data_IF_509294622361
#
_entry.id   IF_509294622361
#
_cell.length_a   1.000
_cell.length_b   1.000
_cell.length_c   1.000
_cell.angle_alpha   90.00
_cell.angle_beta   90.00
_cell.angle_gamma   90.00
#
_symmetry.space_group_name_H-M   'P 1'
#
loop_
_entity.id
_entity.type
_entity.pdbx_description
1 polymer ?
#
# COMPACT_ATOMS: atom_id res chain seq x y z
N UNK A 1 -8.98 -29.97 -7.89
CA UNK A 1 -10.27 -29.17 -7.21
C UNK A 1 -9.84 -28.83 -5.75
N UNK A 2 -9.69 -27.84 -5.44
CA UNK A 2 -10.06 -27.73 -3.90
C UNK A 2 -10.73 -26.65 -3.93
N UNK A 3 -12.31 -27.44 -3.27
CA UNK A 3 -13.25 -27.07 -2.91
C UNK A 3 -13.23 -25.78 -1.72
N UNK A 4 -13.34 -24.55 -1.85
CA UNK A 4 -13.15 -23.22 -0.98
C UNK A 4 -14.04 -23.61 -0.12
N UNK A 5 -14.43 -23.70 0.92
CA UNK A 5 -15.83 -23.44 1.78
C UNK A 5 -14.93 -22.67 2.44
N UNK A 6 -15.81 -21.36 2.40
CA UNK A 6 -15.98 -20.03 3.40
C UNK A 6 -17.14 -20.39 4.43
N UNK A 7 -16.56 -20.72 5.25
CA UNK A 7 -17.41 -20.87 6.37
C UNK A 7 -18.08 -19.79 7.23
N UNK A 8 -19.50 -19.66 7.04
CA UNK A 8 -19.44 -18.09 7.12
C UNK A 8 -19.51 -18.47 9.21
N UNK A 9 -18.34 -18.06 9.78
CA UNK A 9 -18.13 -17.86 11.03
C UNK A 9 -18.34 -16.49 11.84
N UNK A 10 -18.62 -16.07 12.49
CA UNK A 10 -18.58 -15.10 13.39
C UNK A 10 -17.38 -15.26 14.90
N UNK A 11 -16.51 -14.05 14.84
CA UNK A 11 -15.66 -14.10 15.64
C UNK A 11 -15.74 -12.85 16.58
N UNK A 12 -16.14 -13.38 17.95
CA UNK A 12 -16.72 -12.70 19.22
C UNK A 12 -15.48 -11.89 20.10
N UNK A 13 -15.42 -11.15 20.00
CA UNK A 13 -14.33 -10.39 21.03
C UNK A 13 -13.48 -10.65 21.96
N UNK A 14 -13.76 -11.97 22.56
CA UNK A 14 -13.33 -12.91 23.39
C UNK A 14 -12.72 -13.86 22.16
N UNK A 15 -12.87 -14.22 21.02
CA UNK A 15 -12.08 -15.20 20.14
C UNK A 15 -12.70 -16.56 19.87
N UNK A 16 -13.74 -16.38 20.48
CA UNK A 16 -15.19 -17.58 20.27
C UNK A 16 -15.53 -17.10 18.81
N UNK A 17 -14.91 -18.60 18.46
CA UNK A 17 -15.90 -18.82 17.01
C UNK A 17 -17.65 -19.33 16.95
N UNK A 18 -18.43 -18.87 16.05
CA UNK A 18 -20.02 -18.99 16.01
C UNK A 18 -20.19 -19.15 15.12
N UNK A 19 -20.62 -20.57 14.50
CA UNK A 19 -21.12 -20.92 12.93
C UNK A 19 -22.30 -20.05 12.97
N UNK A 20 -22.65 -19.20 11.50
CA UNK A 20 -23.50 -18.57 11.09
C UNK A 20 -24.13 -19.22 10.56
N UNK A 21 -24.08 -20.29 9.92
CA UNK A 21 -25.08 -21.20 8.64
C UNK A 21 -26.72 -21.49 9.09
N UNK A 22 -26.86 -21.50 10.48
CA UNK A 22 -27.75 -21.86 10.76
C UNK A 22 -28.84 -20.86 10.66
N UNK A 23 -28.19 -19.25 10.82
CA UNK A 23 -28.77 -17.72 10.71
C UNK A 23 -28.35 -17.34 9.42
N UNK A 24 -28.34 -17.90 8.39
CA UNK A 24 -27.85 -17.23 6.70
C UNK A 24 -28.71 -17.91 6.54
N UNK A 25 -28.96 -19.69 6.45
CA UNK A 25 -29.74 -20.11 5.60
C UNK A 25 -30.75 -20.07 5.87
N UNK A 26 -32.21 -20.26 5.05
CA UNK A 26 -33.59 -20.14 5.33
C UNK A 26 -33.96 -21.75 5.56
N UNK A 27 -33.73 -22.06 6.22
CA UNK A 27 -34.25 -23.63 6.07
C UNK A 27 -35.71 -23.79 6.53
N UNK A 28 -36.24 -22.59 6.65
CA UNK A 28 -37.84 -22.92 6.35
C UNK A 28 -38.45 -21.61 5.76
N UNK A 29 -39.31 -21.55 6.09
CA UNK A 29 -40.48 -19.98 5.68
C UNK A 29 -40.25 -18.94 7.18
N UNK A 30 -39.86 -18.36 6.50
CA UNK A 30 -39.44 -17.35 7.96
C UNK A 30 -40.58 -15.93 8.06
N UNK A 31 -40.72 -15.51 8.86
CA UNK A 31 -41.76 -14.22 8.94
C UNK A 31 -40.73 -13.09 8.87
N UNK A 32 -41.18 -12.09 8.65
CA UNK A 32 -41.06 -10.37 8.78
C UNK A 32 -39.84 -10.30 10.05
N UNK A 33 -39.90 -10.55 11.10
CA UNK A 33 -39.31 -10.16 12.08
C UNK A 33 -37.84 -11.09 11.93
N UNK A 34 -37.58 -11.83 11.11
CA UNK A 34 -36.39 -12.57 10.94
C UNK A 34 -35.38 -11.69 9.63
N UNK A 35 -36.26 -11.01 8.61
CA UNK A 35 -35.35 -10.02 7.76
C UNK A 35 -35.37 -8.87 8.75
N UNK A 36 -35.49 -8.20 9.26
CA UNK A 36 -35.45 -7.32 10.66
C UNK A 36 -34.33 -7.79 11.45
N UNK A 37 -33.60 -8.24 11.55
CA UNK A 37 -32.55 -8.86 12.78
C UNK A 37 -31.37 -8.05 11.66
N UNK A 38 -30.54 -7.56 13.05
CA UNK A 38 -29.49 -7.32 13.08
C UNK A 38 -28.18 -8.47 12.81
N UNK A 39 -28.12 -8.59 11.56
CA UNK A 39 -26.49 -9.42 11.33
C UNK A 39 -25.81 -8.73 10.83
N UNK A 40 -24.26 -9.14 10.74
CA UNK A 40 -23.65 -8.54 10.22
C UNK A 40 -23.16 -8.86 9.06
N UNK A 41 -22.50 -8.29 7.57
CA UNK A 41 -22.68 -8.19 6.63
C UNK A 41 -21.90 -9.56 6.07
N UNK A 42 -22.66 -10.84 6.15
CA UNK A 42 -21.92 -11.94 5.51
C UNK A 42 -22.26 -12.26 4.13
N UNK A 43 -22.38 -11.16 3.09
CA UNK A 43 -22.84 -11.65 1.92
C UNK A 43 -21.65 -12.25 0.94
N UNK A 44 -20.97 -13.57 1.04
CA UNK A 44 -19.94 -13.91 0.10
C UNK A 44 -19.94 -12.99 -1.02
N UNK A 45 -18.05 -12.98 -1.33
CA UNK A 45 -17.70 -12.35 -2.65
C UNK A 45 -18.75 -13.18 -4.05
N UNK A 46 -19.04 -12.12 -4.93
CA UNK A 46 -19.72 -13.28 -5.96
C UNK A 46 -19.03 -14.25 -6.93
N UNK A 47 -17.73 -14.22 -6.78
CA UNK A 47 -16.25 -14.14 -6.97
C UNK A 47 -14.86 -14.59 -5.99
N UNK A 48 -14.65 -15.76 -5.40
CA UNK A 48 -13.86 -15.89 -4.73
C UNK A 48 -12.32 -15.76 -5.79
N UNK A 49 -12.14 -16.25 -6.77
CA UNK A 49 -11.26 -16.16 -7.13
C UNK A 49 -11.17 -15.42 -8.87
N UNK A 50 -9.95 -14.86 -8.60
CA UNK A 50 -10.06 -13.82 -10.11
C UNK A 50 -9.19 -14.72 -11.55
N UNK A 51 -9.01 -15.89 -10.51
CA UNK A 51 -8.63 -17.07 -11.71
C UNK A 51 -9.64 -18.20 -12.10
N UNK A 52 -10.23 -18.02 -13.38
CA UNK A 52 -11.65 -18.78 -13.66
C UNK A 52 -10.81 -20.66 -13.85
N UNK A 53 -9.80 -20.73 -14.10
CA UNK A 53 -8.77 -22.17 -14.27
C UNK A 53 -7.52 -22.28 -13.20
N UNK A 54 -7.77 -23.80 -12.87
CA UNK A 54 -6.40 -23.90 -11.84
C UNK A 54 -5.41 -23.41 -12.43
N UNK A 55 -4.66 -23.16 -11.33
CA UNK A 55 -3.07 -23.22 -11.57
C UNK A 55 -2.70 -24.36 -11.74
N UNK A 56 -1.77 -24.56 -12.50
CA UNK A 56 -0.99 -25.68 -12.56
C UNK A 56 0.21 -25.61 -11.47
N UNK A 57 0.24 -26.56 -10.27
CA UNK A 57 1.15 -25.96 -9.05
C UNK A 57 2.30 -26.73 -9.69
N UNK A 58 2.25 -28.12 -10.60
CA UNK A 58 3.44 -29.05 -10.72
C UNK A 58 4.70 -29.18 -10.08
N UNK A 59 3.83 -29.35 -8.68
CA UNK A 59 4.32 -29.98 -7.58
C UNK A 59 5.89 -29.18 -7.04
N UNK A 60 5.80 -27.84 -8.04
CA UNK A 60 6.97 -26.76 -7.49
C UNK A 60 7.40 -26.99 -6.14
N UNK A 61 9.19 -26.99 -5.77
CA UNK A 61 9.04 -27.49 -4.08
C UNK A 61 8.94 -25.68 -4.15
N UNK A 62 8.80 -25.44 -2.65
CA UNK A 62 8.67 -24.26 -1.74
C UNK A 62 9.72 -23.16 -2.52
N UNK A 63 9.76 -21.97 -2.54
CA UNK A 63 10.55 -21.33 -2.90
C UNK A 63 11.33 -20.85 -1.77
N UNK A 64 12.95 -21.42 -1.60
CA UNK A 64 13.55 -21.29 -0.57
C UNK A 64 13.92 -20.06 -0.75
N UNK A 65 13.65 -18.75 0.21
CA UNK A 65 14.37 -17.82 0.03
C UNK A 65 15.90 -17.74 0.93
N UNK A 66 16.57 -16.61 1.11
CA UNK A 66 17.78 -16.87 1.36
C UNK A 66 17.95 -17.34 2.84
N UNK A 67 19.47 -17.94 2.93
CA UNK A 67 19.65 -18.79 4.36
C UNK A 67 19.32 -17.41 5.41
N UNK A 68 18.74 -18.15 6.62
CA UNK A 68 18.16 -16.65 7.52
C UNK A 68 16.82 -15.96 7.29
N UNK A 69 15.94 -16.50 6.19
CA UNK A 69 14.72 -15.71 6.15
C UNK A 69 13.42 -17.25 6.53
N UNK A 70 13.05 -16.70 7.69
CA UNK A 70 12.44 -17.04 7.89
C UNK A 70 10.83 -17.10 8.04
N UNK A 71 10.13 -17.54 6.93
CA UNK A 71 8.39 -17.25 6.68
C UNK A 71 7.83 -16.73 7.75
N UNK A 72 7.00 -15.32 8.31
CA UNK A 72 6.65 -15.67 9.27
C UNK A 72 5.45 -16.30 9.59
N UNK A 73 5.80 -16.69 11.04
CA UNK A 73 3.91 -17.56 11.24
C UNK A 73 2.93 -17.35 10.36
N UNK A 74 2.17 -18.34 10.18
CA UNK A 74 1.40 -18.03 9.45
C UNK A 74 -0.11 -17.36 10.25
N UNK A 75 -0.27 -16.57 10.49
CA UNK A 75 -1.35 -16.02 11.27
C UNK A 75 -2.29 -16.32 10.80
N UNK A 76 -3.61 -16.32 11.48
CA UNK A 76 -4.68 -16.62 10.90
C UNK A 76 -5.94 -15.77 9.99
N UNK A 77 -5.01 -14.37 10.21
CA UNK A 77 -5.07 -13.63 9.23
C UNK A 77 -4.55 -13.40 7.94
N UNK A 78 -3.40 -14.42 8.06
CA UNK A 78 -2.89 -14.18 6.43
C UNK A 78 -2.49 -15.73 6.15
N UNK A 79 -3.85 -16.64 5.71
CA UNK A 79 -3.60 -17.81 5.46
C UNK A 79 -2.59 -18.52 3.95
N UNK A 80 -2.79 -17.19 3.36
CA UNK A 80 -1.86 -17.13 1.90
C UNK A 80 -0.77 -16.75 2.10
N UNK A 81 0.39 -17.70 2.55
CA UNK A 81 1.73 -17.53 2.90
C UNK A 81 2.16 -16.63 1.60
N UNK A 82 2.92 -15.78 2.36
CA UNK A 82 3.86 -14.51 1.32
C UNK A 82 5.17 -15.30 0.18
N UNK A 83 4.74 -15.77 -0.80
CA UNK A 83 5.40 -16.80 -1.69
C UNK A 83 6.83 -15.87 -2.27
N UNK A 84 7.12 -14.58 -1.73
CA UNK A 84 8.25 -13.75 -1.71
C UNK A 84 8.80 -13.35 -0.95
N UNK A 85 9.95 -13.26 -0.22
CA UNK A 85 10.48 -12.42 1.14
C UNK A 85 10.28 -11.21 1.01
N UNK A 86 9.82 -10.48 2.01
CA UNK A 86 9.81 -9.18 2.57
C UNK A 86 10.93 -8.04 2.25
N UNK A 87 10.49 -7.30 1.29
CA UNK A 87 11.97 -6.47 0.82
C UNK A 87 11.41 -5.63 1.84
N UNK A 88 12.17 -5.22 3.03
CA UNK A 88 11.98 -4.24 4.04
C UNK A 88 11.91 -2.73 3.58
N UNK A 89 10.71 -1.89 3.28
CA UNK A 89 10.77 -0.89 3.09
C UNK A 89 10.90 -0.09 4.45
N UNK A 90 12.26 0.26 4.32
CA UNK A 90 12.84 0.80 5.71
C UNK A 90 12.05 2.82 5.81
N UNK A 91 11.07 2.69 4.95
CA UNK A 91 10.02 3.84 5.44
C UNK A 91 9.25 4.21 6.57
N UNK A 92 8.88 5.34 7.07
CA UNK A 92 8.51 5.29 8.19
C UNK A 92 6.91 6.03 7.42
N UNK A 93 5.46 5.28 7.75
CA UNK A 93 4.33 5.29 7.00
C UNK A 93 3.89 6.32 7.93
N UNK A 94 2.94 7.19 7.65
CA UNK A 94 2.35 7.91 8.87
C UNK A 94 0.69 8.24 8.51
N UNK A 95 -0.50 8.14 9.14
CA UNK A 95 -1.66 8.39 8.70
C UNK A 95 -1.91 9.83 9.51
N UNK A 96 -2.80 10.53 8.81
CA UNK A 96 -3.21 12.08 9.31
C UNK A 96 -3.70 12.06 10.18
N UNK A 97 -4.33 11.04 10.76
CA UNK A 97 -4.79 10.88 12.11
C UNK A 97 -3.68 10.74 13.18
N UNK A 98 -2.85 10.47 12.95
CA UNK A 98 -1.30 9.90 14.07
C UNK A 98 -1.39 11.74 15.17
N UNK A 99 -1.01 11.12 16.09
CA UNK A 99 -0.73 12.58 17.19
C UNK A 99 0.80 12.90 16.50
N UNK A 100 1.71 11.77 16.26
CA UNK A 100 3.16 12.43 16.08
C UNK A 100 3.43 12.52 14.96
N UNK A 101 4.63 13.49 14.33
CA UNK A 101 5.45 12.80 12.90
C UNK A 101 6.60 12.18 13.54
N UNK A 102 7.61 11.48 12.62
CA UNK A 102 8.49 11.17 12.71
C UNK A 102 9.84 12.36 12.91
N UNK A 103 10.56 12.12 13.88
CA UNK A 103 11.73 13.29 13.75
C UNK A 103 13.13 13.01 13.04
N UNK A 104 12.82 11.28 12.80
CA UNK A 104 14.52 10.76 12.35
C UNK A 104 13.82 9.22 11.84
N UNK A 105 14.69 9.59 10.84
CA UNK A 105 14.45 7.87 9.40
C UNK A 105 14.78 6.21 10.90
N UNK A 106 14.17 5.59 10.64
CA UNK A 106 14.94 3.96 10.84
C UNK A 106 16.05 4.58 11.24
N UNK A 107 17.17 3.73 12.10
CA UNK A 107 18.27 3.56 11.99
C UNK A 107 18.35 2.57 10.91
N UNK A 108 18.05 1.58 10.05
CA UNK A 108 17.87 0.27 8.87
C UNK A 108 18.06 1.30 7.77
N UNK A 109 16.85 2.25 7.71
CA UNK A 109 17.28 3.09 6.27
C UNK A 109 18.45 3.81 6.41
N UNK A 110 19.29 4.64 7.84
CA UNK A 110 19.98 4.98 7.72
C UNK A 110 21.49 4.11 7.58
N UNK A 111 21.23 3.13 7.68
CA UNK A 111 22.42 1.65 7.73
C UNK A 111 22.50 1.21 5.81
N UNK A 112 21.41 1.44 5.63
CA UNK A 112 21.00 1.10 3.80
C UNK A 112 21.73 1.87 3.07
N UNK A 113 21.27 3.17 3.54
CA UNK A 113 21.91 4.63 2.65
C UNK A 113 23.60 4.49 2.72
N UNK A 114 23.89 4.21 3.70
CA UNK A 114 25.50 4.16 4.42
C UNK A 114 26.09 3.24 3.22
N UNK A 115 25.20 1.72 3.02
CA UNK A 115 25.94 1.20 2.19
C UNK A 115 25.57 1.32 0.75
N UNK A 116 24.82 1.98 0.55
CA UNK A 116 24.40 2.67 -0.58
C UNK A 116 25.48 3.70 -1.41
N UNK A 117 25.39 4.44 -0.79
CA UNK A 117 26.60 5.68 -0.79
C UNK A 117 27.89 5.75 -0.62
N UNK A 118 28.18 5.08 -1.86
CA UNK A 118 29.45 4.40 -1.90
C UNK A 118 30.93 5.73 -2.44
N UNK A 119 29.99 6.19 -3.02
CA UNK A 119 31.05 7.67 -4.32
C UNK A 119 30.27 9.01 -4.27
N UNK A 120 31.37 9.67 -4.40
CA UNK A 120 31.11 11.05 -4.16
C UNK A 120 29.66 11.46 -4.90
N UNK A 121 29.54 11.09 -6.04
CA UNK A 121 28.29 11.34 -6.60
C UNK A 121 26.58 11.44 -6.11
N UNK A 122 26.78 9.91 -4.87
CA UNK A 122 25.89 9.70 -4.15
C UNK A 122 25.60 10.89 -3.18
N UNK A 123 26.40 11.20 -2.58
CA UNK A 123 26.77 12.00 -1.03
C UNK A 123 26.19 13.87 -1.85
N UNK A 124 26.57 13.77 -3.21
CA UNK A 124 26.33 15.54 -3.48
C UNK A 124 25.00 14.95 -3.93
N UNK A 125 24.27 13.95 -4.35
CA UNK A 125 22.24 14.04 -4.48
C UNK A 125 22.07 13.77 -3.08
N UNK A 126 22.62 13.23 -1.97
CA UNK A 126 22.09 13.66 -0.72
C UNK A 126 21.80 14.93 -0.43
N UNK A 127 22.74 15.25 -0.64
CA UNK A 127 22.96 16.85 -0.29
C UNK A 127 22.01 17.72 -0.75
N UNK A 128 21.87 17.91 -2.62
CA UNK A 128 20.80 18.38 -3.16
C UNK A 128 19.65 18.01 -2.28
N UNK A 129 19.43 16.62 -2.03
CA UNK A 129 18.12 16.67 -1.68
C UNK A 129 17.48 16.84 -0.94
N UNK A 130 18.45 17.06 0.34
CA UNK A 130 18.68 17.92 1.55
C UNK A 130 17.91 19.24 2.03
N UNK A 131 19.03 20.15 0.73
CA UNK A 131 18.58 21.56 0.57
C UNK A 131 17.61 21.61 -0.66
N UNK A 132 16.82 20.39 -1.37
CA UNK A 132 15.47 20.33 -1.77
C UNK A 132 14.18 20.48 -1.32
N UNK A 133 14.37 19.78 0.55
CA UNK A 133 13.62 19.28 1.39
C UNK A 133 13.76 20.82 2.31
N UNK A 134 14.81 21.90 2.34
CA UNK A 134 15.19 22.73 2.96
C UNK A 134 14.23 24.09 2.44
N UNK A 135 14.26 24.10 1.27
CA UNK A 135 13.26 24.95 0.08
C UNK A 135 11.76 24.85 0.55
N UNK A 136 11.66 23.39 0.01
CA UNK A 136 10.33 23.20 0.18
C UNK A 136 10.10 21.77 0.84
N UNK A 137 9.32 21.48 2.27
CA UNK A 137 9.15 20.62 2.91
C UNK A 137 8.48 19.22 3.09
N UNK A 138 7.93 19.59 1.66
CA UNK A 138 6.71 18.38 0.83
C UNK A 138 6.81 18.29 -0.48
N UNK A 139 7.69 17.04 -0.75
CA UNK A 139 7.54 16.31 -1.95
C UNK A 139 6.74 15.04 -2.43
N UNK A 140 6.37 15.06 -3.75
CA UNK A 140 5.65 14.11 -4.50
C UNK A 140 7.04 13.20 -4.92
N UNK A 141 7.09 11.89 -4.80
CA UNK A 141 8.21 11.11 -5.54
C UNK A 141 8.69 11.50 -7.20
N UNK A 142 7.57 11.96 -8.01
CA UNK A 142 7.74 12.26 -9.24
C UNK A 142 8.58 14.00 -9.00
N UNK A 143 7.83 14.49 -8.29
CA UNK A 143 8.53 15.82 -8.69
C UNK A 143 9.76 16.48 -8.00
N UNK A 144 10.52 14.96 -7.10
CA UNK A 144 11.98 14.58 -7.14
C UNK A 144 12.34 14.45 -7.82
N UNK A 145 12.13 13.35 -8.69
CA UNK A 145 12.55 12.90 -9.89
C UNK A 145 13.15 13.68 -10.97
N UNK A 146 12.17 15.37 -10.98
CA UNK A 146 11.88 16.21 -11.76
C UNK A 146 12.80 16.91 -11.48
N UNK A 147 13.43 17.41 -10.12
CA UNK A 147 14.35 18.21 -9.64
C UNK A 147 15.82 17.74 -9.69
N UNK A 148 15.90 16.53 -8.90
CA UNK A 148 17.35 15.71 -9.30
C UNK A 148 17.28 14.65 -9.86
N UNK A 149 18.46 14.73 -10.07
CA UNK A 149 18.87 13.63 -11.83
C UNK A 149 19.36 12.57 -10.32
N UNK A 150 18.29 11.36 -9.93
CA UNK A 150 19.16 10.32 -9.32
C UNK A 150 18.22 8.60 -9.78
N UNK A 151 18.92 8.02 -10.20
CA UNK A 151 18.46 6.74 -10.66
C UNK A 151 17.25 6.17 -9.37
N UNK A 152 16.00 5.44 -10.24
CA UNK A 152 15.19 4.97 -9.40
C UNK A 152 15.04 4.13 -8.14
N UNK A 153 16.20 3.50 -8.31
CA UNK A 153 16.32 2.25 -7.31
C UNK A 153 17.20 3.43 -5.87
N UNK A 154 17.98 3.94 -6.58
CA UNK A 154 18.98 4.68 -5.41
C UNK A 154 18.02 5.77 -4.41
N UNK A 155 16.78 6.61 -5.11
CA UNK A 155 16.15 7.11 -4.73
C UNK A 155 15.36 6.64 -3.88
N UNK A 156 14.82 5.03 -4.29
CA UNK A 156 14.15 4.34 -2.93
C UNK A 156 14.26 4.05 -2.06
N UNK A 157 15.67 3.79 -1.70
CA UNK A 157 16.37 3.77 -0.76
C UNK A 157 16.80 5.52 0.04
N UNK A 158 17.27 6.59 -0.69
CA UNK A 158 17.62 7.71 -0.04
C UNK A 158 16.09 8.35 0.83
N UNK A 159 14.88 8.69 0.13
CA UNK A 159 13.51 9.49 0.99
C UNK A 159 13.36 8.66 1.75
N UNK A 160 13.27 7.24 2.40
CA UNK A 160 13.46 7.20 3.82
C UNK A 160 14.26 7.05 4.26
N UNK A 161 15.12 7.60 4.20
CA UNK A 161 16.26 8.64 4.99
C UNK A 161 16.28 9.70 5.40
N UNK A 162 15.96 10.40 4.46
CA UNK A 162 15.67 12.23 4.78
C UNK A 162 14.01 12.62 4.67
N UNK A 163 12.84 11.68 4.60
CA UNK A 163 11.82 12.09 4.91
C UNK A 163 10.79 10.69 5.16
N UNK A 164 9.89 11.03 5.71
CA UNK A 164 8.28 10.27 5.84
C UNK A 164 7.50 10.07 5.05
N UNK A 165 6.75 8.91 4.77
CA UNK A 165 5.69 8.79 3.67
C UNK A 165 4.26 8.96 4.42
N UNK A 166 3.07 10.18 3.96
CA UNK A 166 2.04 10.21 4.54
C UNK A 166 0.98 9.43 3.75
N UNK A 167 0.27 8.51 4.10
CA UNK A 167 -0.19 7.21 3.21
C UNK A 167 -1.58 7.94 3.29
N UNK A 168 -2.31 8.94 4.09
CA UNK A 168 -3.84 9.30 4.36
C UNK A 168 -3.96 10.55 4.45
N UNK A 169 -5.02 11.92 4.25
CA UNK A 169 -5.52 12.99 4.57
C UNK A 169 -4.61 13.68 3.31
N UNK A 170 -4.95 14.90 3.19
CA UNK A 170 -4.62 16.07 2.37
C UNK A 170 -3.17 16.12 1.37
N UNK A 171 -2.31 15.10 2.41
CA UNK A 171 -1.18 15.11 1.95
C UNK A 171 -0.37 13.65 1.29
N UNK A 172 -1.78 13.00 0.86
CA UNK A 172 -1.25 11.36 0.86
C UNK A 172 -0.26 11.61 -0.31
N UNK A 173 0.32 10.43 0.26
CA UNK A 173 1.18 9.92 -1.19
C UNK A 173 2.62 11.27 -1.04
N UNK A 174 2.41 12.02 -0.69
CA UNK A 174 3.70 12.83 -0.38
C UNK A 174 5.14 12.08 0.74
N UNK A 175 5.73 12.81 0.44
CA UNK A 175 7.31 12.98 0.92
C UNK A 175 7.58 14.05 1.95
N UNK A 176 7.42 13.77 3.46
CA UNK A 176 7.86 15.23 4.01
C UNK A 176 9.14 14.88 4.90
N UNK A 177 9.65 15.78 5.01
CA UNK A 177 11.10 16.21 5.97
C UNK A 177 10.43 15.58 7.36
N UNK A 178 11.60 14.92 8.05
CA UNK A 178 11.09 14.64 9.26
C UNK A 178 11.46 16.30 9.98
N UNK A 179 10.20 15.54 10.95
CA UNK A 179 10.31 16.58 11.99
C UNK A 179 8.99 17.85 11.50
N UNK A 180 8.75 17.90 10.52
CA UNK A 180 8.11 19.02 10.09
C UNK A 180 6.64 18.37 9.76
N UNK A 181 5.52 19.13 10.89
CA UNK A 181 4.30 18.43 10.79
C UNK A 181 3.14 19.38 9.85
N UNK A 182 2.63 19.11 8.33
CA UNK A 182 2.00 19.62 7.87
C UNK A 182 0.39 20.36 8.39
N UNK A 183 0.39 18.93 9.52
CA UNK A 183 -1.12 19.71 10.31
C UNK A 183 -1.17 21.25 11.11
N UNK A 184 0.46 21.18 11.76
CA UNK A 184 0.70 22.43 12.48
C UNK A 184 0.97 23.67 11.98
N UNK A 185 0.99 23.42 10.40
CA UNK A 185 1.44 24.58 9.80
C UNK A 185 0.54 25.46 8.55
N UNK A 186 -0.29 25.91 8.83
CA UNK A 186 -1.59 26.71 7.39
C UNK A 186 -0.58 26.65 6.34
N UNK A 187 0.69 27.07 6.11
CA UNK A 187 1.14 27.32 5.05
C UNK A 187 1.20 25.83 4.26
N UNK A 188 1.23 24.76 4.95
CA UNK A 188 1.34 23.73 4.07
C UNK A 188 0.58 23.31 3.02
N UNK A 189 -0.94 24.10 3.31
CA UNK A 189 -2.20 24.05 2.57
C UNK A 189 -1.77 23.97 0.92
N UNK A 190 -0.90 24.95 0.33
CA UNK A 190 -0.53 24.75 -0.76
C UNK A 190 0.26 23.37 -1.41
N UNK A 191 0.58 22.65 -0.51
CA UNK A 191 1.59 21.05 -1.05
C UNK A 191 0.42 20.42 -1.20
N UNK A 192 -0.30 20.16 -0.49
CA UNK A 192 -1.86 19.27 -0.57
C UNK A 192 -1.99 18.76 -2.09
N UNK A 193 -2.11 17.36 -2.25
CA UNK A 193 -2.71 17.02 -3.29
C UNK A 193 -4.09 16.38 -3.78
N UNK A 194 -4.73 16.52 -5.34
CA UNK A 194 -6.08 16.70 -5.81
C UNK A 194 -5.55 15.82 -6.99
N UNK A 195 -6.08 14.71 -6.54
CA UNK A 195 -5.51 13.41 -8.15
C UNK A 195 -7.36 13.63 -8.57
N UNK A 196 -7.25 13.49 -9.75
CA UNK A 196 -8.52 13.89 -10.84
C UNK A 196 -8.89 12.37 -11.38
N UNK A 197 -10.00 12.31 -11.86
CA UNK A 197 -10.08 11.03 -12.46
C UNK A 197 -10.53 11.53 -13.66
N UNK A 198 -9.92 10.91 -14.86
CA UNK A 198 -10.32 10.84 -16.55
C UNK A 198 -10.74 10.22 -17.14
N UNK A 199 -11.97 9.70 -17.46
CA UNK A 199 -12.58 8.78 -17.92
C UNK A 199 -11.78 8.64 -19.70
N UNK A 200 -11.07 7.65 -19.93
CA UNK A 200 -10.35 7.58 -21.29
C UNK A 200 -11.32 6.40 -21.83
N UNK A 201 -11.35 6.88 -23.13
CA UNK A 201 -12.00 5.87 -24.05
C UNK A 201 -12.42 6.58 -25.35
N UNK A 202 -12.96 5.78 -26.36
CA UNK A 202 -13.69 6.66 -27.50
C UNK A 202 -15.37 7.23 -27.05
N UNK A 203 -15.87 6.89 -26.36
CA UNK A 203 -16.73 7.11 -26.10
C UNK A 203 -17.15 8.31 -24.66
N UNK A 204 -16.01 9.17 -24.58
CA UNK A 204 -15.87 10.21 -23.66
C UNK A 204 -14.57 11.01 -24.58
N UNK A 205 -14.59 10.92 -25.88
CA UNK A 205 -13.24 11.87 -26.34
C UNK A 205 -12.42 11.61 -26.32
N UNK A 206 -11.60 10.70 -25.46
CA UNK A 206 -10.18 10.71 -25.13
C UNK A 206 -9.30 9.38 -25.60
N UNK A 207 -8.68 9.03 -26.51
CA UNK A 207 -7.88 8.44 -26.63
C UNK A 207 -6.84 8.66 -24.97
N UNK A 208 -6.21 7.20 -24.97
CA UNK A 208 -4.86 6.92 -24.07
C UNK A 208 -3.80 7.69 -24.49
N UNK A 209 -3.56 8.02 -26.17
CA UNK A 209 -2.53 8.86 -26.60
C UNK A 209 -2.97 10.34 -26.35
N UNK A 210 -4.03 10.97 -26.55
CA UNK A 210 -4.58 11.87 -26.36
C UNK A 210 -3.89 12.83 -25.45
N UNK A 211 -4.05 12.08 -23.84
CA UNK A 211 -3.25 12.84 -22.65
C UNK A 211 -1.84 13.23 -23.00
N UNK A 212 -1.88 14.46 -22.87
CA UNK A 212 -0.37 15.30 -22.40
C UNK A 212 -0.27 14.80 -21.41
N UNK A 213 -0.09 14.03 -20.52
CA UNK A 213 0.09 13.55 -19.08
C UNK A 213 -0.05 11.69 -18.93
N UNK A 214 1.35 11.46 -18.42
CA UNK A 214 0.98 9.77 -18.27
C UNK A 214 -0.07 9.88 -17.14
N UNK A 215 -0.85 9.00 -17.40
CA UNK A 215 -1.86 8.67 -15.85
C UNK A 215 -1.02 7.55 -14.76
N UNK A 216 -0.96 8.26 -13.94
CA UNK A 216 -0.49 7.44 -12.38
C UNK A 216 -0.98 6.11 -12.43
N UNK A 217 -2.43 5.73 -12.95
CA UNK A 217 -3.06 4.09 -12.75
C UNK A 217 -3.86 4.52 -14.06
N UNK A 218 -3.20 3.50 -14.86
CA UNK A 218 -4.61 3.21 -16.10
C UNK A 218 -5.14 1.40 -15.97
N UNK A 219 -6.56 1.63 -16.26
CA UNK A 219 -7.07 0.12 -15.80
C UNK A 219 -6.76 -0.61 -17.64
N UNK A 220 -6.43 0.27 -18.79
CA UNK A 220 -5.92 -0.34 -19.63
C UNK A 220 -4.97 -0.89 -19.41
N UNK A 221 -3.81 -0.55 -18.78
CA UNK A 221 -2.85 -1.33 -18.17
C UNK A 221 -2.84 -2.28 -16.88
N UNK A 222 -3.87 -2.98 -16.83
CA UNK A 222 -3.87 -4.39 -16.12
C UNK A 222 -3.51 -5.45 -16.90
N UNK A 223 -2.55 -5.85 -17.11
CA UNK A 223 -2.27 -7.60 -17.53
C UNK A 223 -2.67 -8.31 -16.39
N UNK A 224 -3.75 -9.43 -16.28
CA UNK A 224 -4.20 -10.13 -15.68
C UNK A 224 -2.71 -11.36 -15.84
#
# INVERSE_FOLDING_TARGET
MSDFQYLAVHTEAGGKHTSMYDKVLMLRPEKEAFFHQELPLYIPPPIFSRLDAPVDYFYRPETQHREGYNNPPISGENLIGLSRARRPHNAIFVNFEDEEVPKQPLEAAAQTWRRVCTNPVDRKVEEELRKLFDIRPIWSRNAVKANISVHPDKLKVLLPFIAYYMITGPWRSLWIRFGYDPRKNPDAKIYQVLDFRIRCGMKHGYAPSDLPVKAKRSTYNYSL
#
